data_IF_376092331752
#
_entry.id   IF_376092331752
#
_cell.length_a   1.000
_cell.length_b   1.000
_cell.length_c   1.000
_cell.angle_alpha   90.00
_cell.angle_beta   90.00
_cell.angle_gamma   90.00
#
_symmetry.space_group_name_H-M   'P 1'
#
loop_
_entity.id
_entity.type
_entity.pdbx_description
1 polymer ?
#
# COMPACT_ATOMS: atom_id res chain seq x y z
N UNK A 1 20.53 0.09 -25.47
CA UNK A 1 20.18 -0.29 -24.20
C UNK A 1 18.03 -0.84 -24.25
N UNK A 2 17.93 -1.80 -23.79
CA UNK A 2 16.35 -2.44 -24.53
C UNK A 2 15.62 -2.23 -23.26
N UNK A 3 14.65 -3.23 -23.91
CA UNK A 3 13.08 -2.35 -22.90
C UNK A 3 13.17 -3.70 -21.98
N UNK A 4 13.64 -2.87 -20.34
CA UNK A 4 13.47 -3.97 -19.25
C UNK A 4 12.45 -3.98 -18.57
N UNK A 5 11.74 -5.44 -18.36
CA UNK A 5 10.89 -5.62 -17.43
C UNK A 5 10.56 -4.58 -16.43
N UNK A 6 9.05 -4.90 -16.11
CA UNK A 6 9.00 -4.21 -14.96
C UNK A 6 7.83 -4.71 -14.34
N UNK A 7 7.43 -4.75 -12.96
CA UNK A 7 6.47 -5.54 -11.90
C UNK A 7 5.12 -4.22 -12.12
N UNK A 8 3.70 -4.75 -11.92
CA UNK A 8 3.11 -4.43 -12.29
C UNK A 8 2.63 -3.85 -10.94
N UNK A 9 3.67 -2.64 -10.63
CA UNK A 9 3.03 -1.64 -9.36
C UNK A 9 2.95 -0.75 -9.57
N UNK A 10 2.75 0.41 -8.39
CA UNK A 10 3.23 1.83 -8.46
C UNK A 10 4.59 2.11 -8.74
N UNK A 11 5.32 3.06 -9.69
CA UNK A 11 6.99 3.51 -9.81
C UNK A 11 6.68 4.50 -8.86
N UNK A 12 7.51 4.04 -8.04
CA UNK A 12 7.86 5.30 -6.77
C UNK A 12 8.67 6.59 -7.38
N UNK A 13 9.27 6.39 -8.35
CA UNK A 13 10.27 7.31 -9.03
C UNK A 13 9.61 8.28 -9.51
N UNK A 14 9.30 9.51 -9.19
CA UNK A 14 8.75 10.13 -9.69
C UNK A 14 9.03 10.28 -11.52
N UNK A 15 10.32 10.82 -11.35
CA UNK A 15 10.36 11.37 -13.12
C UNK A 15 9.93 9.89 -14.15
N UNK A 16 10.72 8.83 -13.54
CA UNK A 16 10.12 7.06 -14.52
C UNK A 16 9.07 6.77 -14.46
N UNK A 17 7.68 7.69 -13.46
CA UNK A 17 6.52 6.80 -13.89
C UNK A 17 6.47 8.24 -14.54
N UNK A 18 6.50 9.47 -14.24
CA UNK A 18 6.15 10.44 -15.64
C UNK A 18 6.32 9.78 -17.67
N UNK A 19 7.82 9.53 -17.32
CA UNK A 19 8.53 9.18 -18.76
C UNK A 19 7.44 7.75 -19.04
N UNK A 20 6.97 7.12 -18.09
CA UNK A 20 6.11 5.93 -18.27
C UNK A 20 5.12 6.01 -18.56
N UNK A 21 4.30 7.18 -17.65
CA UNK A 21 2.93 7.21 -18.01
C UNK A 21 2.77 8.16 -19.35
N UNK A 22 3.57 9.31 -19.85
CA UNK A 22 3.56 9.43 -21.33
C UNK A 22 3.74 8.42 -22.22
N UNK A 23 4.48 7.04 -22.47
CA UNK A 23 5.01 6.08 -23.33
C UNK A 23 3.94 5.23 -23.02
N UNK A 24 3.22 5.07 -22.26
CA UNK A 24 2.03 3.78 -21.78
C UNK A 24 0.44 4.54 -22.47
N UNK A 25 0.43 6.28 -22.24
CA UNK A 25 -0.54 6.84 -22.69
C UNK A 25 -0.81 6.98 -24.30
N UNK A 26 0.57 7.20 -24.65
CA UNK A 26 0.68 7.25 -25.99
C UNK A 26 -0.09 5.50 -26.85
N UNK A 27 0.99 4.61 -26.06
CA UNK A 27 0.76 3.49 -26.99
C UNK A 27 -0.45 3.04 -26.51
N UNK A 28 -1.08 3.60 -25.58
CA UNK A 28 -2.65 3.06 -25.32
C UNK A 28 -3.71 3.37 -26.53
N UNK A 29 -3.64 5.12 -26.61
CA UNK A 29 -4.03 5.81 -27.44
C UNK A 29 -3.99 5.39 -28.66
N UNK A 30 -2.81 4.77 -29.37
CA UNK A 30 -2.54 4.17 -30.78
C UNK A 30 -3.35 3.07 -30.80
N UNK A 31 -3.41 2.31 -29.67
CA UNK A 31 -4.09 0.72 -29.51
C UNK A 31 -5.57 1.18 -29.76
N UNK A 32 -6.32 2.20 -28.96
CA UNK A 32 -7.84 2.71 -29.30
C UNK A 32 -8.19 3.06 -30.73
N UNK A 33 -7.41 3.35 -31.15
CA UNK A 33 -6.87 4.42 -32.53
C UNK A 33 -7.32 2.89 -33.55
N UNK A 34 -5.91 2.44 -33.04
CA UNK A 34 -6.32 0.92 -33.94
C UNK A 34 -7.47 -0.09 -34.71
N UNK A 35 -7.82 -0.17 -33.03
CA UNK A 35 -9.09 -1.01 -32.57
C UNK A 35 -9.87 -0.20 -33.52
N UNK A 36 -10.10 1.08 -33.51
CA UNK A 36 -11.71 1.96 -34.02
C UNK A 36 -11.72 1.77 -35.50
N UNK A 37 -10.50 1.74 -35.65
CA UNK A 37 -9.96 1.94 -37.50
C UNK A 37 -10.36 0.06 -38.21
N UNK A 38 -9.95 -0.67 -37.57
CA UNK A 38 -9.45 -2.10 -37.89
C UNK A 38 -10.62 -2.77 -37.99
N UNK A 39 -12.11 -2.55 -36.90
CA UNK A 39 -13.01 -3.38 -36.17
C UNK A 39 -14.58 -2.31 -36.61
N UNK A 40 -13.94 -1.31 -37.00
CA UNK A 40 -15.42 -0.49 -36.98
C UNK A 40 -16.28 -0.31 -35.59
N UNK A 41 -15.17 0.12 -34.95
CA UNK A 41 -16.09 -0.08 -33.49
C UNK A 41 -15.70 1.58 -33.12
N UNK A 42 -17.02 1.94 -32.00
CA UNK A 42 -16.80 3.49 -31.47
C UNK A 42 -16.05 2.76 -30.06
N UNK A 43 -15.25 3.61 -29.99
CA UNK A 43 -13.65 4.07 -29.07
C UNK A 43 -13.66 4.99 -28.52
N UNK A 44 -13.70 5.26 -26.95
CA UNK A 44 -13.39 6.85 -25.86
C UNK A 44 -13.06 5.92 -24.84
N UNK A 45 -11.68 6.67 -24.65
CA UNK A 45 -10.66 6.14 -23.68
C UNK A 45 -10.65 7.55 -23.04
N UNK A 46 -10.52 7.69 -21.41
CA UNK A 46 -10.27 9.04 -20.88
C UNK A 46 -9.18 8.87 -19.70
N UNK A 47 -8.17 9.32 -19.46
CA UNK A 47 -7.19 9.47 -18.81
C UNK A 47 -6.72 10.77 -18.19
N UNK A 48 -6.75 10.34 -17.06
CA UNK A 48 -6.61 11.60 -15.62
C UNK A 48 -4.69 11.16 -15.32
N UNK A 49 -3.84 12.16 -15.81
CA UNK A 49 -2.76 12.03 -15.20
C UNK A 49 -2.73 12.64 -13.73
N UNK A 50 -1.87 12.22 -12.93
CA UNK A 50 -1.72 12.62 -11.41
C UNK A 50 -1.59 14.41 -10.82
N UNK A 51 -1.35 15.01 -12.35
CA UNK A 51 -1.38 16.45 -12.02
C UNK A 51 -2.89 17.24 -12.59
N UNK A 52 -3.54 16.22 -12.54
CA UNK A 52 -5.18 16.77 -13.02
C UNK A 52 -5.20 17.00 -14.38
N UNK A 53 -4.26 16.74 -15.63
CA UNK A 53 -4.36 16.71 -16.72
C UNK A 53 -5.53 16.04 -17.57
N UNK A 54 -6.12 16.08 -18.25
CA UNK A 54 -7.22 15.36 -19.00
C UNK A 54 -6.57 14.95 -20.19
N UNK A 55 -6.46 13.60 -20.57
CA UNK A 55 -5.95 12.84 -21.81
C UNK A 55 -7.17 12.23 -22.50
N UNK A 56 -7.33 12.31 -23.69
CA UNK A 56 -8.91 11.48 -24.39
C UNK A 56 -8.08 11.62 -25.95
N UNK A 57 -9.33 10.16 -26.38
CA UNK A 57 -9.39 9.76 -27.28
C UNK A 57 -10.77 9.22 -27.86
N UNK A 58 -11.46 9.87 -28.98
CA UNK A 58 -12.63 9.01 -29.26
C UNK A 58 -12.86 9.37 -30.94
N UNK A 59 -13.48 8.34 -31.31
CA UNK A 59 -13.48 8.51 -33.25
C UNK A 59 -15.20 8.70 -32.97
N UNK A 60 -15.82 8.82 -32.17
CA UNK A 60 -17.69 9.43 -31.82
C UNK A 60 -17.31 10.68 -30.77
N UNK A 61 -17.70 11.76 -31.77
CA UNK A 61 -17.52 12.90 -31.29
C UNK A 61 -18.84 12.92 -30.48
N UNK A 62 -19.57 12.59 -30.45
CA UNK A 62 -21.18 12.34 -29.71
C UNK A 62 -20.70 11.61 -28.19
N UNK A 63 -19.79 10.96 -28.16
CA UNK A 63 -19.86 10.26 -26.91
C UNK A 63 -18.81 10.85 -25.71
N UNK A 64 -18.08 12.17 -26.18
CA UNK A 64 -17.47 13.24 -25.49
C UNK A 64 -18.37 14.80 -25.48
N UNK A 65 -19.70 14.62 -25.89
CA UNK A 65 -20.46 15.63 -25.82
C UNK A 65 -20.06 16.96 -26.88
N UNK A 66 -19.52 16.16 -27.81
CA UNK A 66 -19.41 17.54 -28.99
C UNK A 66 -20.89 17.50 -30.11
N UNK A 67 -20.51 17.94 -30.95
CA UNK A 67 -21.38 18.10 -32.42
C UNK A 67 -22.96 17.42 -32.06
N UNK A 68 -23.50 18.06 -30.34
CA UNK A 68 -24.98 17.13 -30.43
C UNK A 68 -25.65 17.70 -30.99
N UNK A 69 -25.68 18.82 -31.58
CA UNK A 69 -26.62 19.44 -32.52
C UNK A 69 -27.07 19.18 -33.85
N UNK A 70 -26.24 17.94 -34.32
CA UNK A 70 -26.30 17.71 -35.45
C UNK A 70 -27.84 15.94 -35.10
N UNK A 71 -27.51 15.67 -33.91
CA UNK A 71 -28.28 14.73 -33.56
C UNK A 71 -29.69 15.21 -33.34
N UNK A 72 -31.14 14.33 -33.94
CA UNK A 72 -32.35 14.30 -33.61
C UNK A 72 -32.49 13.81 -32.09
N UNK A 73 -33.83 14.25 -31.68
CA UNK A 73 -34.32 14.18 -30.27
C UNK A 73 -34.30 12.24 -29.80
N UNK A 74 -34.54 11.71 -31.03
CA UNK A 74 -34.82 10.36 -30.69
C UNK A 74 -33.08 9.95 -30.25
N UNK A 75 -32.27 10.15 -31.22
CA UNK A 75 -30.70 9.84 -31.62
C UNK A 75 -30.21 9.97 -30.16
N UNK A 76 -30.03 11.72 -29.92
CA UNK A 76 -29.78 12.33 -28.60
C UNK A 76 -30.56 11.30 -27.28
N UNK A 77 -31.78 10.88 -27.51
CA UNK A 77 -31.96 10.19 -26.27
C UNK A 77 -31.34 8.78 -26.03
N UNK A 78 -31.14 7.83 -27.49
CA UNK A 78 -30.58 6.97 -27.38
C UNK A 78 -29.01 7.17 -26.94
N UNK A 79 -28.62 7.96 -26.92
CA UNK A 79 -27.11 8.20 -26.90
C UNK A 79 -26.97 8.23 -25.14
N UNK A 80 -27.62 9.08 -24.58
CA UNK A 80 -27.65 9.42 -23.23
C UNK A 80 -28.32 7.96 -22.83
N UNK A 81 -29.02 7.50 -22.61
CA UNK A 81 -29.52 6.21 -22.62
C UNK A 81 -27.99 4.95 -22.51
N UNK A 82 -27.51 5.17 -23.80
CA UNK A 82 -26.22 4.61 -23.29
C UNK A 82 -24.98 5.06 -22.59
N UNK A 83 -24.75 5.87 -22.17
CA UNK A 83 -23.59 6.44 -21.48
C UNK A 83 -24.21 6.27 -19.56
N UNK A 84 -25.50 6.58 -19.70
CA UNK A 84 -26.15 6.27 -18.42
C UNK A 84 -25.33 5.24 -17.77
N UNK A 85 -25.70 3.38 -18.76
CA UNK A 85 -25.74 2.42 -18.22
C UNK A 85 -24.48 2.09 -17.99
N UNK A 86 -23.17 2.82 -18.88
CA UNK A 86 -21.93 2.73 -18.86
C UNK A 86 -21.29 3.47 -17.58
N UNK A 87 -21.70 5.01 -17.44
CA UNK A 87 -21.33 5.58 -15.83
C UNK A 87 -22.27 4.56 -14.81
N UNK A 88 -23.48 3.95 -15.10
CA UNK A 88 -23.93 2.93 -13.52
C UNK A 88 -23.05 1.89 -13.42
N UNK A 89 -22.52 1.19 -14.33
CA UNK A 89 -21.31 0.18 -14.22
C UNK A 89 -19.91 0.61 -14.00
N UNK A 90 -19.53 2.04 -14.09
CA UNK A 90 -18.38 2.64 -13.39
C UNK A 90 -18.39 3.13 -12.17
N UNK A 91 -19.62 3.56 -11.60
CA UNK A 91 -20.00 3.96 -10.54
C UNK A 91 -20.04 2.92 -9.61
N UNK A 92 -21.18 1.83 -9.50
CA UNK A 92 -20.97 0.57 -9.45
C UNK A 92 -19.47 -0.34 -8.94
N UNK A 93 -18.88 -0.41 -9.59
CA UNK A 93 -17.65 -0.70 -9.71
C UNK A 93 -16.56 -0.21 -8.76
N UNK A 94 -16.65 1.37 -9.34
CA UNK A 94 -15.92 2.28 -8.10
C UNK A 94 -16.42 1.85 -6.26
N UNK A 95 -17.58 1.72 -6.52
CA UNK A 95 -18.52 1.27 -5.03
C UNK A 95 -17.77 0.30 -4.45
N UNK A 96 -17.34 -1.10 -4.93
CA UNK A 96 -17.53 -2.13 -4.67
C UNK A 96 -15.69 -2.02 -4.42
N UNK A 97 -15.22 -1.49 -5.19
CA UNK A 97 -13.73 -1.27 -4.72
C UNK A 97 -13.23 -0.69 -3.72
N UNK A 98 -14.70 0.59 -3.12
CA UNK A 98 -14.30 1.49 -2.09
C UNK A 98 -14.09 0.66 -0.68
N UNK A 99 -15.46 0.00 -0.59
CA UNK A 99 -16.14 -1.30 0.25
C UNK A 99 -14.79 -2.26 0.41
N UNK A 100 -14.11 -2.85 -0.23
CA UNK A 100 -13.24 -3.92 0.20
C UNK A 100 -12.14 -3.10 0.31
N UNK A 101 -11.59 -2.24 0.04
CA UNK A 101 -10.63 -1.11 0.27
C UNK A 101 -10.96 -1.06 2.19
N UNK A 102 -12.00 0.02 2.66
CA UNK A 102 -12.25 0.01 3.79
C UNK A 102 -12.43 -0.48 4.48
N UNK A 103 -13.06 -2.41 4.11
CA UNK A 103 -12.94 -3.69 4.77
C UNK A 103 -11.22 -3.86 5.44
N UNK A 104 -10.64 -3.92 4.25
CA UNK A 104 -9.23 -4.56 4.53
C UNK A 104 -8.45 -3.13 5.47
N UNK A 105 -8.82 -1.73 5.18
CA UNK A 105 -8.46 -1.10 6.16
C UNK A 105 -8.84 -1.18 7.54
N UNK A 106 -10.32 -1.38 8.05
CA UNK A 106 -10.99 -1.67 9.49
C UNK A 106 -10.46 -2.68 9.94
N UNK A 107 -9.99 -3.68 9.20
CA UNK A 107 -9.39 -4.96 9.69
C UNK A 107 -7.54 -4.85 9.91
N UNK A 108 -6.99 -4.24 9.09
CA UNK A 108 -5.94 -3.97 9.61
C UNK A 108 -6.14 -2.98 11.16
N UNK A 109 -6.51 -2.43 10.82
CA UNK A 109 -6.86 -1.49 12.01
C UNK A 109 -7.22 -2.09 13.34
N UNK A 110 -8.04 -3.04 13.54
CA UNK A 110 -8.32 -4.37 14.60
C UNK A 110 -6.49 -4.94 14.71
N UNK A 111 -6.42 -5.59 13.60
CA UNK A 111 -5.12 -6.10 14.30
C UNK A 111 -3.93 -5.57 14.47
N UNK A 112 -3.49 -3.98 14.46
CA UNK A 112 -2.84 -3.43 15.33
C UNK A 112 -2.95 -2.76 16.39
N UNK A 113 -4.35 -2.53 16.96
CA UNK A 113 -4.88 -2.18 17.98
C UNK A 113 -4.88 -3.66 18.88
N UNK A 114 -4.84 -4.35 18.52
CA UNK A 114 -4.50 -5.89 19.26
C UNK A 114 -2.84 -6.28 19.30
N UNK A 115 -2.04 -5.98 18.23
CA UNK A 115 -0.12 -5.53 18.29
C UNK A 115 -0.36 -5.06 19.97
N UNK A 116 -0.73 -3.76 19.63
CA UNK A 116 -0.92 -2.37 20.89
C UNK A 116 -1.10 -3.18 22.07
N UNK A 117 -2.20 -3.94 22.26
CA UNK A 117 -2.71 -3.90 23.67
C UNK A 117 -2.07 -5.20 23.92
N UNK A 118 -1.52 -6.40 23.38
CA UNK A 118 -0.57 -6.91 23.85
C UNK A 118 1.02 -6.44 24.25
N UNK A 119 1.42 -5.61 23.19
CA UNK A 119 2.79 -4.61 23.08
C UNK A 119 2.49 -4.07 25.15
N UNK A 120 1.88 -3.28 24.97
CA UNK A 120 1.45 -2.48 26.41
C UNK A 120 1.39 -3.70 27.97
N UNK A 121 0.52 -4.30 27.95
CA UNK A 121 0.37 -5.77 28.87
C UNK A 121 2.01 -6.12 28.99
N UNK A 122 3.02 -6.81 27.80
CA UNK A 122 3.99 -6.81 28.20
C UNK A 122 5.28 -5.98 28.87
N UNK A 123 4.87 -4.61 28.50
CA UNK A 123 5.49 -3.73 29.19
C UNK A 123 5.41 -3.40 30.45
N UNK A 124 3.75 -3.25 30.63
CA UNK A 124 3.44 -3.51 32.36
C UNK A 124 4.10 -4.85 32.99
N UNK A 125 4.11 -6.03 32.55
CA UNK A 125 4.71 -7.01 32.91
C UNK A 125 6.59 -6.90 33.44
N UNK A 126 6.85 -6.56 32.25
CA UNK A 126 8.26 -6.01 32.77
C UNK A 126 8.70 -5.15 34.10
N UNK A 127 7.65 -4.33 33.74
CA UNK A 127 7.88 -2.98 34.52
C UNK A 127 7.73 -3.74 36.33
N UNK A 128 6.35 -4.42 36.27
CA UNK A 128 6.21 -5.46 37.70
C UNK A 128 7.38 -5.69 37.75
N UNK A 129 7.83 -6.82 37.05
CA UNK A 129 8.85 -8.24 37.83
C UNK A 129 10.36 -7.13 38.03
N UNK A 130 10.40 -5.88 37.57
CA UNK A 130 11.48 -4.70 37.66
C UNK A 130 11.68 -4.46 39.11
N UNK A 131 9.91 -3.98 39.11
CA UNK A 131 9.47 -3.28 40.79
C UNK A 131 9.88 -4.47 41.59
N UNK A 132 9.30 -5.78 41.63
CA UNK A 132 9.20 -6.84 42.89
C UNK A 132 11.33 -6.99 42.68
N UNK A 133 11.45 -7.30 41.88
CA UNK A 133 13.14 -7.49 41.72
C UNK A 133 14.23 -6.48 42.56
N UNK A 134 13.60 -5.05 42.64
CA UNK A 134 13.97 -3.98 42.87
C UNK A 134 13.29 -4.31 45.14
N UNK A 135 12.08 -4.69 44.79
CA UNK A 135 11.52 -4.82 46.13
C UNK A 135 11.85 -5.52 47.38
N UNK A 136 12.20 -6.94 46.53
CA UNK A 136 13.03 -8.34 47.21
C UNK A 136 14.53 -8.12 47.21
N UNK A 137 15.58 -6.82 46.23
CA UNK A 137 16.50 -7.24 46.76
C UNK A 137 17.14 -6.70 48.01
N UNK A 138 16.64 -6.20 48.33
CA UNK A 138 17.11 -6.24 50.37
C UNK A 138 16.63 -7.21 51.09
N UNK A 139 15.66 -7.92 50.78
CA UNK A 139 15.21 -8.95 51.43
C UNK A 139 16.16 -10.44 51.60
N UNK A 140 16.56 -10.61 50.51
CA UNK A 140 17.45 -11.68 49.50
C UNK A 140 18.76 -11.36 50.00
N UNK A 141 19.45 -9.87 49.99
CA UNK A 141 20.51 -9.13 50.58
C UNK A 141 20.79 -9.71 52.00
N UNK A 142 19.24 -9.17 53.03
CA UNK A 142 19.83 -9.42 54.15
C UNK A 142 20.15 -11.19 54.54
N UNK A 143 18.93 -11.93 53.84
CA UNK A 143 19.05 -13.59 54.28
C UNK A 143 20.78 -13.59 53.36
N UNK A 144 20.70 -13.63 52.33
CA UNK A 144 22.62 -13.73 51.90
C UNK A 144 23.49 -13.05 52.75
N UNK A 145 23.49 -11.82 53.14
CA UNK A 145 24.13 -11.24 54.61
C UNK A 145 24.39 -12.00 55.63
N UNK A 146 23.28 -12.62 56.24
CA UNK A 146 23.61 -13.41 57.48
C UNK A 146 24.03 -14.95 57.23
N UNK A 147 23.59 -15.19 55.93
CA UNK A 147 24.63 -16.35 55.29
C UNK A 147 26.26 -16.33 55.26
N UNK A 148 26.56 -15.00 54.53
CA UNK A 148 28.08 -15.03 54.52
C UNK A 148 28.42 -14.79 55.88
N UNK A 149 27.84 -14.44 56.52
CA UNK A 149 28.46 -14.04 58.29
C UNK A 149 29.23 -15.54 58.56
N UNK A 150 29.19 -16.71 58.27
CA UNK A 150 29.11 -18.01 58.65
C UNK A 150 29.58 -18.48 57.70
N UNK A 151 30.44 -18.21 56.27
CA UNK A 151 31.24 -19.17 55.47
C UNK A 151 32.16 -17.80 55.01
N UNK A 152 33.29 -18.58 54.71
CA UNK A 152 34.73 -17.59 54.32
C UNK A 152 34.67 -17.74 52.80
N UNK A 153 35.03 -16.29 52.33
CA UNK A 153 35.69 -15.91 51.28
C UNK A 153 36.85 -16.88 50.27
N UNK A 154 36.93 -16.81 48.91
CA UNK A 154 37.80 -15.91 47.98
C UNK A 154 37.29 -15.89 47.01
N UNK A 155 37.61 -15.22 46.18
CA UNK A 155 37.65 -14.43 45.15
C UNK A 155 38.03 -15.73 43.63
N UNK A 156 37.57 -15.12 42.98
CA UNK A 156 38.30 -14.74 41.41
C UNK A 156 37.66 -14.90 39.58
N UNK A 157 37.77 -13.49 39.08
CA UNK A 157 37.53 -13.90 38.00
C UNK A 157 36.14 -13.73 36.91
N UNK A 158 35.68 -12.41 36.82
CA UNK A 158 36.11 -11.75 35.50
C UNK A 158 35.07 -12.24 34.26
N UNK A 159 34.32 -11.74 33.58
CA UNK A 159 33.95 -12.20 32.22
C UNK A 159 32.62 -11.64 31.17
N UNK A 160 32.36 -10.35 31.22
CA UNK A 160 32.47 -9.84 29.36
C UNK A 160 30.83 -10.57 28.88
N UNK A 161 29.70 -9.76 28.79
CA UNK A 161 28.27 -9.46 28.22
C UNK A 161 29.08 -9.46 26.36
N UNK A 162 28.58 -10.18 25.80
CA UNK A 162 27.75 -10.07 24.00
C UNK A 162 27.17 -11.53 23.32
N UNK A 163 26.14 -10.61 23.02
CA UNK A 163 25.20 -11.35 22.22
C UNK A 163 25.58 -11.16 20.27
N UNK A 164 25.72 -11.86 19.68
CA UNK A 164 25.47 -11.08 18.25
C UNK A 164 24.01 -10.82 17.68
N UNK A 165 23.60 -9.81 16.66
CA UNK A 165 22.74 -10.65 16.19
C UNK A 165 23.11 -10.52 14.81
N UNK A 166 22.45 -11.60 14.16
CA UNK A 166 22.11 -11.94 12.17
C UNK A 166 20.75 -11.88 11.75
N UNK A 167 20.27 -11.42 10.48
CA UNK A 167 21.01 -11.36 9.52
C UNK A 167 20.41 -10.57 8.44
N UNK A 168 21.31 -9.85 7.57
CA UNK A 168 21.03 -9.06 6.26
C UNK A 168 21.73 -9.93 5.07
N UNK A 169 20.14 -10.46 3.94
CA UNK A 169 21.01 -11.70 2.85
C UNK A 169 21.19 -10.17 1.70
N UNK A 170 22.39 -9.72 1.37
CA UNK A 170 23.03 -9.29 0.00
C UNK A 170 22.91 -10.47 -0.78
N UNK A 171 22.55 -9.87 -2.03
CA UNK A 171 23.29 -10.55 -3.21
C UNK A 171 23.47 -9.81 -4.17
N UNK A 172 25.00 -10.00 -4.85
CA UNK A 172 25.50 -9.61 -5.70
C UNK A 172 25.06 -9.35 -7.05
N UNK A 173 24.99 -8.51 -7.73
CA UNK A 173 25.21 -8.61 -9.25
C UNK A 173 26.57 -8.19 -9.81
N UNK A 174 26.55 -9.44 -10.81
CA UNK A 174 27.53 -9.60 -11.82
C UNK A 174 27.02 -8.55 -13.15
#
# INVERSE_FOLDING_TARGET
>A
MGRGKIEIKRIENTTNRQVTFCKRRNGLLKKAYELSVLCDAEVALIVFSSRGRLYEYSNNKHLMGDALSTLTVKELKQLENRLERGITRIRSKKHEMLLAEIEYFQKREIELENENLCLRTKITDVERIQQVNMVSGPELNAIQALASRNFFNPNMLEGGTVYPHSDKKILHLG
#
